data_IF_392309902872
#
_entry.id   IF_392309902872
#
_cell.length_a   1.000
_cell.length_b   1.000
_cell.length_c   1.000
_cell.angle_alpha   90.00
_cell.angle_beta   90.00
_cell.angle_gamma   90.00
#
_symmetry.space_group_name_H-M   'P 1'
#
loop_
_entity.id
_entity.type
_entity.pdbx_description
1 polymer ?
#
# COMPACT_ATOMS: atom_id res chain seq x y z
N UNK A 1 6.43 -13.25 -16.95
CA UNK A 1 5.65 -13.42 -16.12
C UNK A 1 6.84 -13.14 -14.28
N UNK A 2 6.14 -12.41 -13.82
CA UNK A 2 6.33 -12.23 -12.14
C UNK A 2 5.80 -13.45 -11.76
N UNK A 3 6.84 -13.69 -10.61
CA UNK A 3 6.76 -14.98 -9.89
C UNK A 3 5.84 -14.32 -8.63
N UNK A 4 4.93 -14.81 -7.95
CA UNK A 4 4.56 -14.59 -7.05
C UNK A 4 5.93 -14.18 -5.75
N UNK A 5 6.57 -15.20 -5.58
CA UNK A 5 8.07 -14.83 -4.77
C UNK A 5 8.58 -13.74 -4.76
N UNK A 6 8.68 -13.03 -5.90
CA UNK A 6 9.89 -11.82 -6.60
C UNK A 6 8.54 -10.86 -6.10
N UNK A 7 7.03 -11.03 -6.74
CA UNK A 7 6.61 -9.73 -6.14
C UNK A 7 6.06 -9.10 -4.75
N UNK A 8 6.13 -10.10 -3.75
CA UNK A 8 6.52 -10.43 -2.51
C UNK A 8 7.33 -9.43 -2.10
N UNK A 9 8.36 -10.42 -2.74
CA UNK A 9 9.52 -9.44 -2.18
C UNK A 9 9.38 -7.58 -2.41
N UNK A 10 9.33 -7.69 -3.53
CA UNK A 10 8.82 -6.19 -4.32
C UNK A 10 8.18 -5.38 -3.27
N UNK A 11 7.09 -6.12 -3.07
CA UNK A 11 6.22 -5.26 -1.85
C UNK A 11 6.65 -4.94 -0.61
N UNK A 12 7.64 -5.59 0.24
CA UNK A 12 7.96 -6.07 1.39
C UNK A 12 9.23 -4.74 0.93
N UNK A 13 9.53 -4.85 -0.27
CA UNK A 13 11.29 -3.57 -0.21
C UNK A 13 10.55 -2.50 -0.07
N UNK A 14 9.68 -2.36 -0.86
CA UNK A 14 8.75 -0.93 -1.31
C UNK A 14 8.10 -0.54 0.06
N UNK A 15 7.73 -0.97 0.66
CA UNK A 15 7.37 -0.93 2.12
C UNK A 15 7.36 -0.69 3.13
N UNK A 16 8.92 -1.36 3.31
CA UNK A 16 9.70 -1.35 4.57
C UNK A 16 11.24 -0.87 4.21
N UNK A 17 11.40 -0.12 2.99
CA UNK A 17 12.62 0.40 2.49
C UNK A 17 12.75 1.19 1.99
N UNK A 18 11.98 1.51 0.27
CA UNK A 18 11.78 2.81 -0.70
C UNK A 18 10.93 3.70 0.60
N UNK A 19 9.77 2.95 0.44
CA UNK A 19 8.56 4.20 0.60
C UNK A 19 8.91 5.14 1.92
N UNK A 20 9.41 4.68 2.77
CA UNK A 20 9.71 5.18 4.09
C UNK A 20 11.12 6.05 4.05
N UNK A 21 11.80 5.34 3.10
CA UNK A 21 13.18 6.21 2.89
C UNK A 21 13.04 7.81 2.31
N UNK A 22 11.94 7.95 1.39
CA UNK A 22 11.74 9.67 0.67
C UNK A 22 10.75 10.13 1.66
N UNK A 23 10.24 9.21 2.46
CA UNK A 23 8.52 9.81 3.91
C UNK A 23 8.80 11.49 3.95
N UNK A 24 9.72 11.38 4.48
CA UNK A 24 10.26 12.45 5.44
C UNK A 24 10.64 14.00 4.27
N UNK A 25 11.44 13.26 3.37
CA UNK A 25 11.78 14.57 2.25
C UNK A 25 10.70 14.50 1.30
N UNK A 26 9.39 13.99 1.56
CA UNK A 26 8.52 14.30 0.35
C UNK A 26 7.26 15.26 1.48
N UNK A 27 7.12 15.04 2.86
CA UNK A 27 6.34 15.51 3.47
C UNK A 27 4.99 14.90 3.92
N UNK A 28 5.28 13.41 3.97
CA UNK A 28 4.02 13.02 3.81
C UNK A 28 3.69 12.39 5.57
N UNK A 29 2.77 12.29 5.86
CA UNK A 29 1.58 12.16 6.95
C UNK A 29 1.63 10.50 7.49
N UNK A 30 2.63 9.89 6.87
CA UNK A 30 3.31 8.53 7.48
C UNK A 30 4.29 8.49 6.67
N UNK A 31 4.95 7.43 7.80
CA UNK A 31 6.61 6.77 7.73
C UNK A 31 6.53 5.54 7.62
N UNK A 32 6.04 4.59 8.42
CA UNK A 32 6.29 3.52 9.21
C UNK A 32 5.65 2.25 7.48
N UNK A 33 6.43 1.37 7.87
CA UNK A 33 5.86 0.18 6.78
C UNK A 33 4.65 -0.11 6.75
N UNK A 34 4.35 0.19 8.06
CA UNK A 34 2.39 -0.87 8.04
C UNK A 34 1.66 0.25 7.50
N UNK A 35 2.10 1.55 7.62
CA UNK A 35 0.87 2.73 7.33
C UNK A 35 1.17 2.37 5.66
N UNK A 36 2.13 2.28 5.03
CA UNK A 36 2.12 1.93 3.50
C UNK A 36 1.52 1.12 2.97
N UNK A 37 1.76 -0.06 3.89
CA UNK A 37 1.20 -1.55 3.53
C UNK A 37 -0.59 -1.17 3.58
N UNK A 38 -1.14 -0.72 4.65
CA UNK A 38 -2.13 -0.12 5.02
C UNK A 38 -2.74 0.50 3.75
N UNK A 39 -2.52 1.50 3.36
CA UNK A 39 -2.89 2.18 2.21
C UNK A 39 -2.60 2.17 0.66
N UNK A 40 -1.87 0.89 0.81
CA UNK A 40 -1.52 0.34 -0.44
C UNK A 40 -2.47 -0.92 -0.84
N UNK A 41 -2.72 -1.52 0.01
CA UNK A 41 -3.58 -2.26 0.40
C UNK A 41 -5.13 -2.37 -0.05
N UNK A 42 -5.90 -0.78 1.10
CA UNK A 42 -6.80 -0.10 0.89
C UNK A 42 -7.15 0.30 -0.94
N UNK A 43 -6.48 1.04 -1.24
CA UNK A 43 -6.26 1.75 -2.63
C UNK A 43 -6.77 0.24 -3.34
N UNK A 44 -5.98 -0.54 -3.51
CA UNK A 44 -5.95 -1.94 -4.20
C UNK A 44 -7.24 -2.61 -4.04
N UNK A 45 -7.90 -2.85 -3.12
CA UNK A 45 -9.01 -3.22 -2.88
C UNK A 45 -10.36 -2.49 -3.04
N UNK A 46 -10.03 -1.18 -2.91
CA UNK A 46 -10.94 -0.54 -3.46
C UNK A 46 -12.02 0.05 -1.84
N UNK A 47 -11.28 -0.32 -0.59
CA UNK A 47 -11.82 -0.02 0.26
C UNK A 47 -10.84 -1.11 1.15
N UNK A 48 -11.69 -0.72 2.80
CA UNK A 48 -10.93 -1.81 3.74
C UNK A 48 -9.77 -3.53 3.31
N UNK A 49 -8.84 -3.35 3.64
CA UNK A 49 -7.95 -4.63 2.88
C UNK A 49 -8.68 -5.83 3.23
N UNK A 50 -9.23 -6.25 4.68
CA UNK A 50 -9.05 -7.06 5.87
C UNK A 50 -10.79 -7.27 5.72
N UNK A 51 -11.83 -6.28 4.92
CA UNK A 51 -12.78 -6.95 4.45
C UNK A 51 -12.78 -7.54 3.11
N UNK A 52 -11.70 -7.80 2.12
CA UNK A 52 -11.71 -7.98 1.20
C UNK A 52 -10.22 -9.31 1.31
N UNK A 53 -9.72 -9.65 1.98
CA UNK A 53 -8.45 -10.56 2.16
C UNK A 53 -8.90 -11.06 3.15
N UNK A 54 -8.74 -12.75 3.44
CA UNK A 54 -9.04 -13.45 4.54
C UNK A 54 -8.18 -13.73 5.55
N UNK A 55 -7.04 -13.32 5.57
CA UNK A 55 -5.41 -14.29 6.33
C UNK A 55 -5.06 -12.79 6.32
N UNK A 56 -3.77 -13.23 7.26
CA UNK A 56 -2.83 -12.29 7.67
C UNK A 56 -1.34 -13.17 8.02
N UNK A 57 -0.26 -12.52 7.31
CA UNK A 57 -0.28 -11.59 6.63
C UNK A 57 -1.15 -11.32 5.18
N UNK A 58 -1.49 -9.67 4.87
CA UNK A 58 -2.47 -9.69 3.68
C UNK A 58 -1.76 -10.52 2.82
N UNK A 59 -0.42 -9.67 2.56
CA UNK A 59 0.36 -9.80 1.14
C UNK A 59 0.12 -10.99 0.90
N UNK A 60 0.76 -12.13 1.91
CA UNK A 60 0.73 -13.53 1.43
C UNK A 60 -1.19 -14.27 1.04
N UNK A 61 -1.70 -13.86 2.03
CA UNK A 61 -3.20 -14.09 2.10
C UNK A 61 -3.97 -13.76 0.75
N UNK A 62 -3.93 -12.42 -0.08
CA UNK A 62 -4.82 -11.89 -0.82
C UNK A 62 -4.02 -12.47 -2.59
N UNK A 63 -4.39 -12.69 -3.41
CA UNK A 63 -4.53 -13.33 -4.79
C UNK A 63 -3.38 -12.55 -5.48
N UNK A 64 -2.52 -13.02 -6.40
CA UNK A 64 -1.59 -12.24 -7.11
C UNK A 64 -2.04 -11.38 -7.87
N UNK A 65 -3.27 -11.23 -8.37
CA UNK A 65 -3.94 -9.98 -9.30
C UNK A 65 -3.55 -8.66 -8.07
N UNK A 66 -4.47 -8.62 -6.86
CA UNK A 66 -4.19 -7.72 -5.98
C UNK A 66 -2.69 -7.52 -5.49
N UNK A 67 -1.94 -8.13 -5.15
CA UNK A 67 -0.85 -7.84 -5.22
C UNK A 67 -0.14 -7.07 -5.96
N UNK A 68 0.28 -7.61 -7.19
CA UNK A 68 0.10 -6.88 -8.05
C UNK A 68 -0.14 -5.53 -8.48
N UNK A 69 -1.61 -5.41 -8.08
CA UNK A 69 -1.92 -3.57 -8.30
C UNK A 69 -1.97 -2.77 -6.90
N UNK A 70 -1.31 -3.58 -5.78
CA UNK A 70 -0.88 -2.98 -4.63
C UNK A 70 0.86 -2.43 -5.20
N UNK A 71 1.32 -3.62 -5.69
CA UNK A 71 2.50 -3.04 -5.98
C UNK A 71 3.17 -1.64 -6.84
N UNK A 72 2.36 -2.15 -8.02
CA UNK A 72 1.87 -1.23 -8.98
C UNK A 72 1.74 0.26 -8.57
N UNK A 73 0.63 0.13 -7.54
CA UNK A 73 0.10 1.59 -6.36
C UNK A 73 1.57 2.47 -6.10
N UNK A 74 2.21 1.37 -5.32
CA UNK A 74 3.09 1.86 -4.50
C UNK A 74 4.92 2.32 -5.89
N UNK A 75 5.03 1.77 -6.67
CA UNK A 75 5.79 1.76 -8.07
C UNK A 75 5.19 3.70 -8.29
N UNK A 76 4.31 4.01 -8.75
CA UNK A 76 3.63 4.66 -9.27
C UNK A 76 3.70 6.41 -7.74
N UNK A 77 4.16 5.92 -6.69
CA UNK A 77 4.02 6.86 -5.62
C UNK A 77 5.46 7.42 -5.76
N UNK A 78 6.26 6.05 -5.43
CA UNK A 78 7.53 6.01 -5.92
C UNK A 78 8.58 7.11 -6.55
N UNK A 79 7.64 6.78 -7.75
CA UNK A 79 7.93 7.44 -9.05
C UNK A 79 7.83 8.68 -9.07
N UNK A 80 6.86 9.50 -8.19
CA UNK A 80 5.92 10.75 -7.83
C UNK A 80 4.72 11.01 -8.87
N UNK A 81 4.28 9.88 -9.66
CA UNK A 81 3.09 9.18 -10.16
C UNK A 81 1.88 9.30 -9.75
N UNK A 82 2.19 9.01 -8.44
CA UNK A 82 0.82 8.97 -8.05
C UNK A 82 0.73 9.96 -6.62
N UNK A 83 -0.69 9.95 -6.21
CA UNK A 83 -0.52 11.05 -4.88
C UNK A 83 -1.03 10.17 -3.34
N UNK A 84 0.32 9.67 -2.50
CA UNK A 84 -0.30 9.59 -1.33
C UNK A 84 -1.10 9.86 -0.65
N UNK A 85 -0.46 10.61 0.17
CA UNK A 85 -1.66 11.97 0.84
C UNK A 85 -2.69 11.33 0.52
N UNK A 86 -3.67 11.81 -0.62
CA UNK A 86 -4.83 11.45 -1.65
C UNK A 86 -5.55 9.97 -1.00
N UNK A 87 -4.42 9.06 -1.51
CA UNK A 87 -4.70 7.68 -0.93
C UNK A 87 -4.46 7.55 0.27
N UNK A 88 -3.96 7.74 1.25
CA UNK A 88 -4.19 7.57 2.56
C UNK A 88 -5.41 8.23 3.08
N UNK A 89 -5.64 9.71 2.27
CA UNK A 89 -7.23 10.15 2.68
C UNK A 89 -8.54 9.43 2.58
N UNK A 90 -8.09 8.11 1.30
CA UNK A 90 -8.76 7.49 1.23
C UNK A 90 -9.37 6.37 1.75
N UNK A 91 -7.80 5.67 2.16
CA UNK A 91 -8.10 4.79 3.06
C UNK A 91 -8.56 4.98 4.58
N UNK A 92 -8.68 6.27 4.76
CA UNK A 92 -9.03 6.72 6.24
C UNK A 92 -10.42 7.25 6.35
N UNK A 93 -11.26 7.59 5.31
CA UNK A 93 -12.45 7.75 5.17
C UNK A 93 -12.58 6.37 5.28
N UNK A 94 -12.41 5.33 4.28
CA UNK A 94 -13.38 4.07 4.45
C UNK A 94 -13.44 3.34 5.94
N UNK A 95 -12.32 3.98 6.86
CA UNK A 95 -12.08 3.73 7.77
C UNK A 95 -12.79 3.87 9.25
N UNK A 96 -13.51 5.29 8.17
CA UNK A 96 -14.72 6.47 9.29
C UNK A 96 -13.46 6.88 9.92
N UNK A 97 -12.64 7.28 9.74
CA UNK A 97 -11.38 7.98 10.17
C UNK A 97 -10.73 9.47 9.63
N UNK A 98 -11.65 9.57 8.35
CA UNK A 98 -10.96 10.41 7.16
C UNK A 98 -11.29 12.27 7.44
N UNK A 99 -12.10 12.23 7.92
CA UNK A 99 -12.64 14.12 7.84
C UNK A 99 -13.15 13.73 9.25
N UNK A 100 -13.16 13.36 10.19
CA UNK A 100 -13.95 13.70 11.29
C UNK A 100 -15.35 13.58 11.78
#
# INVERSE_FOLDING_TARGET
MIERVELEARWLHLTRTALPAVAVERGWPVRLDHCFQRILLDAACGGRWYDHIPGRPAYRACDLALLARAVALGEAVLAGEGDLIDLNLRSLEWRGKGSG
#
